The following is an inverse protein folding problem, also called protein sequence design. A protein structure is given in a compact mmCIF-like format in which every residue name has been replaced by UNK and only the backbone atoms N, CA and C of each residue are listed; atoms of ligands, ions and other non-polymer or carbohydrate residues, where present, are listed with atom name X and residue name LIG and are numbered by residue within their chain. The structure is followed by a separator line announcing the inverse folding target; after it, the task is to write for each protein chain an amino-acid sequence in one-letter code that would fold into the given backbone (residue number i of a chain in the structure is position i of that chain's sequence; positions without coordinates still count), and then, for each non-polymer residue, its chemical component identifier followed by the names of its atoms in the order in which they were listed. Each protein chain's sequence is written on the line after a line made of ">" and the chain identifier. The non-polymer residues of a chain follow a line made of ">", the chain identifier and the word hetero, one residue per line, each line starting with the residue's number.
data_IF_620009961850
#
_entry.id   IF_620009961850
#
_cell.length_a   1.000
_cell.length_b   1.000
_cell.length_c   1.000
_cell.angle_alpha   90.00
_cell.angle_beta   90.00
_cell.angle_gamma   90.00
#
_symmetry.space_group_name_H-M   'P 1'
#
loop_
_entity.id
_entity.type
_entity.pdbx_description
1 polymer ?
#
# COMPACT_ATOMS: atom_id res chain seq x y z
N UNK A 1 51.61 35.43 -11.26
CA UNK A 1 50.38 35.44 -11.37
C UNK A 1 49.38 34.30 -10.21
N UNK A 2 48.87 34.91 -9.26
CA UNK A 2 48.11 33.09 -8.44
C UNK A 2 46.81 32.90 -8.81
N UNK A 3 47.14 31.27 -9.41
CA UNK A 3 45.77 30.63 -9.40
C UNK A 3 44.82 30.46 -8.39
N UNK A 4 44.12 30.98 -8.52
CA UNK A 4 42.95 30.51 -7.01
C UNK A 4 42.18 29.70 -7.56
N UNK A 5 41.89 28.25 -6.52
CA UNK A 5 41.04 27.31 -6.41
C UNK A 5 39.60 27.58 -6.45
N UNK A 6 38.99 27.12 -7.27
CA UNK A 6 37.30 26.90 -7.67
C UNK A 6 37.03 25.58 -7.33
N UNK A 7 36.72 25.22 -6.38
CA UNK A 7 35.65 23.95 -5.90
C UNK A 7 34.82 22.88 -6.57
N UNK A 8 34.86 22.06 -7.71
CA UNK A 8 33.89 21.27 -8.17
C UNK A 8 33.39 20.70 -7.57
N UNK A 9 31.98 21.01 -7.65
CA UNK A 9 30.77 19.78 -7.14
C UNK A 9 30.58 19.08 -8.26
N UNK A 10 30.46 17.96 -7.82
CA UNK A 10 29.61 16.68 -8.85
C UNK A 10 28.50 16.47 -8.51
N UNK A 11 27.91 16.97 -9.45
CA UNK A 11 26.37 16.08 -9.10
C UNK A 11 26.48 14.96 -9.97
N UNK A 12 26.56 13.53 -9.69
CA UNK A 12 26.55 12.61 -10.58
C UNK A 12 24.89 12.46 -11.46
N UNK A 13 24.63 13.02 -12.34
CA UNK A 13 23.27 13.15 -13.35
C UNK A 13 23.57 11.55 -13.64
N UNK A 14 22.92 10.76 -12.94
CA UNK A 14 22.94 9.12 -13.92
C UNK A 14 21.83 9.24 -15.12
N UNK A 15 21.56 9.01 -16.33
CA UNK A 15 20.95 9.32 -17.21
C UNK A 15 19.32 8.89 -16.97
N UNK A 16 18.43 9.83 -17.49
CA UNK A 16 17.24 9.91 -17.98
C UNK A 16 17.08 9.55 -19.13
N UNK A 17 17.73 8.51 -20.14
CA UNK A 17 17.09 8.79 -21.52
C UNK A 17 17.44 6.75 -21.56
N UNK A 18 16.54 6.01 -20.73
CA UNK A 18 16.65 4.60 -21.50
C UNK A 18 15.27 4.63 -21.98
N UNK A 19 15.07 4.20 -23.17
CA UNK A 19 13.30 4.14 -23.24
C UNK A 19 12.65 2.95 -21.76
N UNK A 20 10.91 4.52 -21.91
CA UNK A 20 10.29 3.92 -20.70
C UNK A 20 9.63 2.52 -21.77
N UNK A 21 9.59 1.48 -21.05
CA UNK A 21 8.81 -0.02 -21.51
C UNK A 21 7.14 0.44 -21.78
N UNK A 22 6.97 -0.13 -22.46
CA UNK A 22 5.87 0.45 -23.18
C UNK A 22 5.04 -0.76 -22.27
N UNK A 23 4.36 0.04 -21.50
CA UNK A 23 3.07 -0.55 -20.90
C UNK A 23 3.33 -1.51 -19.38
N UNK A 24 3.77 -1.30 -18.26
CA UNK A 24 3.80 -2.29 -17.29
C UNK A 24 2.20 -2.61 -17.15
N UNK A 25 1.59 -3.55 -17.60
CA UNK A 25 0.30 -4.09 -17.55
C UNK A 25 -0.37 -4.78 -16.18
N UNK A 26 0.09 -3.38 -15.71
CA UNK A 26 -0.75 -4.12 -13.65
C UNK A 26 -2.18 -4.36 -13.88
N UNK A 27 -2.12 -5.51 -13.41
CA UNK A 27 -3.45 -6.46 -13.30
C UNK A 27 -3.81 -6.45 -11.87
N UNK A 28 -4.83 -6.09 -11.20
CA UNK A 28 -5.12 -6.99 -9.45
C UNK A 28 -6.71 -7.13 -9.11
N UNK A 29 -6.98 -8.05 -8.19
CA UNK A 29 -8.03 -8.40 -8.26
C UNK A 29 -8.07 -8.31 -6.50
N UNK A 30 -9.44 -8.02 -6.27
CA UNK A 30 -10.10 -7.44 -4.77
C UNK A 30 -11.49 -8.03 -5.04
N UNK A 31 -11.37 -9.29 -3.76
CA UNK A 31 -12.41 -9.74 -3.14
C UNK A 31 -13.00 -9.41 -1.71
N UNK A 32 -14.05 -8.87 -1.88
CA UNK A 32 -14.61 -8.42 0.02
C UNK A 32 -15.73 -9.02 0.50
N UNK A 33 -15.41 -10.37 0.76
CA UNK A 33 -17.08 -10.95 1.31
C UNK A 33 -17.54 -10.20 2.58
N UNK A 34 -18.64 -10.08 2.74
CA UNK A 34 -19.23 -9.36 4.12
C UNK A 34 -20.57 -10.42 4.53
N UNK A 35 -20.45 -10.85 5.66
CA UNK A 35 -21.52 -11.94 6.30
C UNK A 35 -21.52 -11.09 8.04
N UNK A 36 -23.04 -11.08 7.85
CA UNK A 36 -24.11 -10.58 9.11
C UNK A 36 -24.29 -11.87 10.30
N UNK A 37 -23.49 -11.78 11.12
CA UNK A 37 -23.69 -12.85 12.41
C UNK A 37 -24.42 -12.54 12.87
N UNK A 38 -25.14 -11.31 12.75
CA UNK A 38 -26.04 -10.88 13.62
C UNK A 38 -26.73 -9.11 12.67
N UNK A 39 -27.59 -9.06 13.16
CA UNK A 39 -28.43 -7.56 13.23
C UNK A 39 -27.85 -6.25 13.65
N UNK A 40 -26.58 -6.55 14.57
CA UNK A 40 -25.60 -5.33 14.96
C UNK A 40 -24.32 -5.67 14.84
N UNK A 41 -24.10 -7.02 13.72
CA UNK A 41 -22.68 -7.60 13.72
C UNK A 41 -22.39 -8.16 12.64
N UNK A 42 -21.44 -7.36 11.35
CA UNK A 42 -21.13 -7.96 10.45
C UNK A 42 -19.75 -8.39 10.29
N UNK A 43 -19.43 -9.31 9.90
CA UNK A 43 -18.42 -9.51 9.37
C UNK A 43 -17.28 -8.95 7.69
N UNK A 44 -16.42 -9.05 8.02
CA UNK A 44 -15.68 -8.36 6.28
C UNK A 44 -14.56 -8.54 6.60
N UNK A 45 -14.02 -9.39 5.61
CA UNK A 45 -12.73 -10.07 4.88
C UNK A 45 -12.66 -9.07 3.59
N UNK A 46 -11.49 -8.89 3.40
CA UNK A 46 -11.10 -7.95 1.91
C UNK A 46 -9.54 -8.72 2.04
N UNK A 47 -9.34 -9.54 0.69
CA UNK A 47 -8.23 -10.17 0.11
C UNK A 47 -7.98 -9.31 -1.23
N UNK A 48 -6.82 -8.71 -1.15
CA UNK A 48 -6.43 -7.81 -2.45
C UNK A 48 -4.99 -8.73 -3.01
N UNK A 49 -5.03 -8.39 -4.29
CA UNK A 49 -3.83 -9.55 -4.94
C UNK A 49 -3.19 -7.92 -6.25
N UNK A 50 -2.31 -8.01 -6.21
CA UNK A 50 -2.14 -6.95 -7.50
C UNK A 50 -0.40 -7.29 -7.87
N UNK A 51 -0.16 -7.89 -9.21
CA UNK A 51 0.94 -8.66 -9.88
C UNK A 51 2.39 -7.76 -10.03
N UNK A 52 1.92 -7.15 -10.59
CA UNK A 52 3.27 -5.67 -10.50
C UNK A 52 2.80 -4.35 -10.18
N UNK A 53 3.42 -3.98 -9.25
CA UNK A 53 3.07 -2.39 -9.38
C UNK A 53 4.04 -1.41 -8.42
N UNK A 54 4.76 -0.49 -9.61
CA UNK A 54 5.47 0.85 -8.67
C UNK A 54 4.60 1.21 -7.42
N UNK A 55 4.71 0.56 -6.80
CA UNK A 55 4.10 1.86 -5.14
C UNK A 55 4.29 3.20 -5.21
N UNK A 56 3.19 3.92 -5.75
CA UNK A 56 2.77 5.64 -5.84
C UNK A 56 2.66 5.45 -4.26
N UNK A 57 3.81 5.21 -3.73
CA UNK A 57 3.57 5.87 -2.25
C UNK A 57 3.56 7.24 -2.26
N UNK A 58 3.02 8.24 -1.46
CA UNK A 58 2.83 9.57 -1.75
C UNK A 58 4.52 9.97 -1.74
N UNK A 59 5.05 10.88 -2.18
CA UNK A 59 6.27 11.03 -2.54
C UNK A 59 7.20 11.83 -1.35
N UNK A 60 7.26 10.54 -0.19
CA UNK A 60 8.26 10.71 1.18
C UNK A 60 9.30 10.29 0.97
N UNK A 61 9.73 9.24 0.10
CA UNK A 61 11.23 8.60 0.00
C UNK A 61 11.82 8.22 -1.69
N UNK A 62 12.67 9.13 -1.43
CA UNK A 62 13.82 9.52 -2.88
C UNK A 62 13.88 7.83 -3.40
N UNK A 63 14.38 6.74 -2.67
CA UNK A 63 13.94 5.32 -3.39
C UNK A 63 12.59 4.82 -3.56
N UNK A 64 12.47 4.26 -5.07
CA UNK A 64 11.57 3.99 -5.43
C UNK A 64 11.75 2.25 -5.52
N UNK A 65 11.08 1.81 -4.03
CA UNK A 65 11.47 -0.16 -4.52
C UNK A 65 9.88 -0.69 -5.21
N UNK A 66 10.60 -0.73 -6.38
CA UNK A 66 9.43 -2.13 -7.51
C UNK A 66 9.46 -3.31 -6.24
N UNK A 67 7.64 -3.42 -5.89
CA UNK A 67 7.43 -4.64 -5.63
C UNK A 67 6.41 -5.05 -6.63
N UNK A 68 6.62 -6.34 -6.33
CA UNK A 68 5.91 -7.52 -7.40
C UNK A 68 5.19 -8.17 -6.11
N UNK A 69 3.90 -9.34 -6.55
CA UNK A 69 2.99 -9.94 -6.18
C UNK A 69 2.47 -9.14 -4.98
N UNK A 70 2.04 -8.21 -4.46
CA UNK A 70 1.52 -7.82 -3.36
C UNK A 70 0.22 -8.47 -2.58
N UNK A 71 0.24 -8.92 -2.01
CA UNK A 71 -0.87 -9.75 -1.24
C UNK A 71 -1.07 -8.73 0.15
N UNK A 72 -2.36 -8.55 -0.23
CA UNK A 72 -2.96 -8.06 0.77
C UNK A 72 -4.38 -8.99 1.97
N UNK A 73 -4.53 -8.69 3.41
CA UNK A 73 -5.27 -9.69 3.49
C UNK A 73 -6.08 -8.96 4.86
N UNK A 74 -7.10 -8.52 4.96
CA UNK A 74 -7.64 -7.60 5.88
C UNK A 74 -9.08 -8.72 6.39
N UNK A 75 -8.93 -8.69 7.77
CA UNK A 75 -10.41 -9.42 8.36
C UNK A 75 -10.73 -8.34 9.37
N UNK A 76 -11.84 -7.76 9.67
CA UNK A 76 -12.68 -7.30 10.63
C UNK A 76 -14.22 -7.32 10.95
N UNK A 77 -14.40 -6.27 12.06
CA UNK A 77 -15.87 -6.74 12.23
C UNK A 77 -16.35 -5.24 12.55
N UNK A 78 -17.92 -5.38 11.80
CA UNK A 78 -18.54 -3.83 12.23
C UNK A 78 -19.55 -4.03 13.27
N UNK A 79 -19.31 -3.20 14.25
CA UNK A 79 -20.41 -3.31 15.05
C UNK A 79 -21.12 -1.97 15.11
N UNK A 80 -22.90 -2.45 15.34
CA UNK A 80 -23.85 -1.51 14.91
C UNK A 80 -24.06 -1.07 16.08
N UNK A 81 -24.37 -0.16 16.62
CA UNK A 81 -24.63 0.38 17.95
C UNK A 81 -26.38 0.96 17.87
N UNK A 82 -26.43 2.18 17.08
CA UNK A 82 -27.69 2.89 16.66
C UNK A 82 -28.13 2.78 15.07
N UNK A 83 -28.61 1.19 14.80
CA UNK A 83 -28.79 0.78 13.57
C UNK A 83 -27.87 1.48 12.88
N UNK A 84 -28.04 2.34 11.87
CA UNK A 84 -27.42 2.44 10.66
C UNK A 84 -26.43 4.25 11.40
N UNK A 85 -26.71 4.61 12.53
CA UNK A 85 -26.14 6.33 12.65
C UNK A 85 -24.92 6.03 13.40
N UNK A 86 -24.62 5.16 13.72
CA UNK A 86 -23.60 4.48 15.14
C UNK A 86 -22.99 3.35 14.29
N UNK A 87 -21.41 2.89 13.70
CA UNK A 87 -21.12 1.69 13.90
C UNK A 87 -19.49 2.33 14.10
N UNK A 88 -18.91 1.23 14.92
CA UNK A 88 -17.38 0.73 15.18
C UNK A 88 -17.38 -0.22 14.17
N UNK A 89 -15.81 0.12 13.52
CA UNK A 89 -15.41 -1.18 12.95
C UNK A 89 -14.01 -1.09 13.52
N UNK A 90 -13.82 -2.64 13.57
CA UNK A 90 -12.43 -2.63 14.18
C UNK A 90 -11.82 -4.12 13.17
N UNK A 91 -10.58 -4.29 12.86
CA UNK A 91 -9.95 -5.07 12.20
C UNK A 91 -8.44 -4.92 11.80
N UNK A 92 -7.80 -5.91 11.30
CA UNK A 92 -6.30 -6.48 11.41
C UNK A 92 -6.37 -6.55 9.68
N UNK A 93 -5.21 -5.78 9.27
CA UNK A 93 -4.43 -5.73 7.79
C UNK A 93 -3.34 -6.56 8.09
N UNK A 94 -2.91 -7.43 7.50
CA UNK A 94 -1.73 -8.17 7.47
C UNK A 94 -1.39 -8.03 5.84
N UNK A 95 -0.03 -7.29 4.93
CA UNK A 95 0.35 -7.21 3.83
C UNK A 95 1.54 -8.03 3.63
N UNK A 96 1.98 -9.03 2.55
CA UNK A 96 3.18 -9.27 2.50
C UNK A 96 2.99 -8.91 0.77
N UNK A 97 4.42 -8.53 0.35
CA UNK A 97 5.20 -8.19 -1.29
C UNK A 97 6.29 -8.40 -1.00
N UNK A 98 6.87 -9.00 -2.21
CA UNK A 98 7.94 -8.99 -2.72
C UNK A 98 8.94 -8.20 -3.09
N UNK A 99 10.18 -7.63 -3.13
CA UNK A 99 10.91 -6.53 -3.35
C UNK A 99 11.80 -7.02 -4.66
N UNK A 100 11.67 -6.50 -5.63
CA UNK A 100 11.87 -6.41 -7.23
C UNK A 100 13.49 -6.57 -6.95
N UNK A 101 13.82 -7.58 -7.55
CA UNK A 101 15.84 -8.03 -7.65
C UNK A 101 16.28 -8.87 -6.70
N UNK A 102 15.26 -8.62 -5.24
CA UNK A 102 16.13 -9.26 -3.63
C UNK A 102 15.43 -10.25 -3.56
N UNK A 103 15.67 -10.74 -2.66
CA UNK A 103 15.05 -12.31 -2.09
C UNK A 103 14.62 -12.21 -0.69
N UNK A 104 14.00 -10.52 -0.36
CA UNK A 104 13.48 -10.20 0.76
C UNK A 104 11.95 -9.91 0.73
N UNK A 105 11.58 -10.45 1.87
CA UNK A 105 10.04 -10.40 1.64
C UNK A 105 9.69 -9.08 2.68
N UNK A 106 8.62 -8.72 2.27
CA UNK A 106 8.19 -7.05 3.13
C UNK A 106 7.06 -7.46 3.26
N UNK A 107 6.70 -7.25 4.70
CA UNK A 107 5.77 -7.91 5.65
C UNK A 107 5.33 -6.77 6.08
N UNK A 108 3.95 -6.61 6.80
CA UNK A 108 3.43 -5.41 7.08
C UNK A 108 2.29 -5.87 8.12
N UNK A 109 2.04 -5.54 9.38
CA UNK A 109 0.72 -5.64 9.92
C UNK A 109 0.41 -4.48 10.23
N UNK A 110 -0.78 -4.03 10.30
CA UNK A 110 -1.54 -2.97 10.71
C UNK A 110 -2.86 -3.38 11.40
N UNK A 111 -3.27 -3.25 12.63
CA UNK A 111 -4.47 -2.58 13.40
C UNK A 111 -5.35 -1.48 13.25
N UNK A 112 -6.51 -1.55 12.76
CA UNK A 112 -7.80 -0.49 12.21
C UNK A 112 -8.06 -0.54 13.11
N UNK A 113 -8.88 0.67 14.14
CA UNK A 113 -10.20 0.73 14.90
C UNK A 113 -10.88 1.91 14.11
N UNK A 114 -11.87 1.88 13.72
CA UNK A 114 -12.68 3.62 13.29
C UNK A 114 -14.29 3.62 14.05
N UNK A 115 -14.79 4.80 14.15
CA UNK A 115 -16.05 5.06 14.38
C UNK A 115 -16.18 5.94 13.78
N UNK A 116 -17.67 5.65 13.06
CA UNK A 116 -18.73 5.69 12.39
C UNK A 116 -19.82 6.71 12.67
N UNK A 117 -20.08 7.74 12.68
CA UNK A 117 -21.25 8.30 12.64
C UNK A 117 -21.96 9.06 11.78
N UNK A 118 -23.23 9.18 11.43
CA UNK A 118 -24.36 9.64 10.55
C UNK A 118 -25.50 11.16 11.32
N UNK A 119 -25.39 11.91 11.03
CA UNK A 119 -26.64 13.05 11.83
C UNK A 119 -27.74 13.72 11.15
#
# INVERSE_FOLDING_TARGET
>A
DRQGLVHQVRARETDGTGDIPDGEDTWGLVIMPTYAITEKLEFVAKYAYMDSGRTQRPQRYTVREELENCHTLYAGLNYYICGDKLKLMAGYEYMTADQYDSTDDITSDTWMLAVRTYF
#
